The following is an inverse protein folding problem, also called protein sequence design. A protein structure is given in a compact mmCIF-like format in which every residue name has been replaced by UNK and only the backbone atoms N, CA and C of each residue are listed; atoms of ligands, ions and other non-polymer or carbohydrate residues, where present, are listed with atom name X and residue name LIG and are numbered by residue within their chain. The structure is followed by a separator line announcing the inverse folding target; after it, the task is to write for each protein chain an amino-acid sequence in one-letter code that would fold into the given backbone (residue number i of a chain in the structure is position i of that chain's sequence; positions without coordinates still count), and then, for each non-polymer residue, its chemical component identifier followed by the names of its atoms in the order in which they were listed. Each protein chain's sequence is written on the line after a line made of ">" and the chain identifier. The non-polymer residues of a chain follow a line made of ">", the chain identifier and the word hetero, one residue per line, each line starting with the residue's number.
data_IF_519443262317
#
_entry.id   IF_519443262317
#
_cell.length_a   1.000
_cell.length_b   1.000
_cell.length_c   1.000
_cell.angle_alpha   90.00
_cell.angle_beta   90.00
_cell.angle_gamma   90.00
#
_symmetry.space_group_name_H-M   'P 1'
#
loop_
_entity.id
_entity.type
_entity.pdbx_description
1 polymer ?
#
# COMPACT_ATOMS: atom_id res chain seq x y z
N UNK A 1 -4.83 -8.90 11.89
CA UNK A 1 -3.90 -8.32 10.45
C UNK A 1 -2.62 -9.02 9.98
N UNK A 2 -1.81 -9.74 11.14
CA UNK A 2 -0.55 -9.94 10.69
C UNK A 2 -0.76 -11.57 10.40
N UNK A 3 -1.83 -12.47 10.96
CA UNK A 3 -1.92 -13.85 10.23
C UNK A 3 -2.64 -13.71 8.98
N UNK A 4 -3.10 -12.71 8.41
CA UNK A 4 -3.51 -12.33 7.05
C UNK A 4 -2.60 -12.07 6.02
N UNK A 5 -1.32 -11.33 6.84
CA UNK A 5 -0.06 -11.43 5.80
C UNK A 5 0.97 -12.44 5.78
N UNK A 6 0.67 -13.56 6.77
CA UNK A 6 1.12 -14.65 6.51
C UNK A 6 0.63 -15.47 5.68
N UNK A 7 -0.61 -15.42 5.70
CA UNK A 7 -0.98 -16.15 4.72
C UNK A 7 -0.95 -15.89 3.33
N UNK A 8 -0.90 -14.82 2.99
CA UNK A 8 -0.53 -13.73 1.61
C UNK A 8 0.78 -14.29 1.14
N UNK A 9 1.39 -14.17 2.23
CA UNK A 9 3.19 -14.62 1.89
C UNK A 9 3.11 -16.38 1.66
N UNK A 10 2.46 -16.91 2.27
CA UNK A 10 2.58 -18.62 1.33
C UNK A 10 2.00 -18.42 0.17
N UNK A 11 0.71 -18.18 0.25
CA UNK A 11 -0.25 -18.21 -0.97
C UNK A 11 -0.04 -17.86 -2.42
N UNK A 12 0.77 -16.81 -2.27
CA UNK A 12 0.94 -16.22 -3.25
C UNK A 12 2.02 -17.01 -4.52
N UNK A 13 3.38 -17.50 -3.55
CA UNK A 13 4.46 -18.79 -4.46
C UNK A 13 3.61 -19.70 -4.81
N UNK A 14 2.84 -20.17 -3.79
CA UNK A 14 1.87 -21.95 -4.38
C UNK A 14 1.07 -21.51 -5.23
N UNK A 15 0.32 -20.35 -5.72
CA UNK A 15 -0.42 -19.81 -6.71
C UNK A 15 0.48 -19.76 -8.41
N UNK A 16 1.60 -18.88 -7.86
CA UNK A 16 2.40 -18.84 -9.21
C UNK A 16 2.77 -20.35 -9.15
N UNK A 17 3.33 -21.30 -9.31
CA UNK A 17 3.25 -22.66 -9.04
C UNK A 17 2.34 -23.04 -9.89
N UNK A 18 1.02 -22.85 -9.76
CA UNK A 18 0.20 -23.80 -10.07
C UNK A 18 -0.26 -23.11 -11.47
N UNK A 19 0.27 -21.47 -11.71
CA UNK A 19 0.14 -21.46 -13.12
C UNK A 19 1.34 -21.04 -14.49
N UNK A 20 2.07 -22.30 -13.91
CA UNK A 20 3.02 -23.41 -14.26
C UNK A 20 4.46 -22.80 -14.78
N UNK A 21 4.50 -22.19 -13.74
CA UNK A 21 6.09 -21.86 -13.53
C UNK A 21 7.07 -22.90 -12.11
N UNK A 22 8.36 -22.81 -12.23
CA UNK A 22 8.99 -23.77 -10.99
C UNK A 22 8.88 -23.11 -9.89
N UNK A 23 9.08 -23.74 -8.99
CA UNK A 23 9.33 -23.06 -7.66
C UNK A 23 10.24 -22.16 -7.18
N UNK A 24 11.45 -22.65 -7.70
CA UNK A 24 12.65 -21.38 -8.14
C UNK A 24 12.27 -20.30 -8.24
N UNK A 25 11.38 -20.09 -9.65
CA UNK A 25 11.20 -18.75 -10.41
C UNK A 25 10.00 -18.06 -9.50
N UNK A 26 9.45 -18.75 -8.95
CA UNK A 26 8.10 -18.48 -7.99
C UNK A 26 8.29 -17.73 -6.67
N UNK A 27 9.68 -18.48 -6.04
CA UNK A 27 10.27 -18.04 -4.96
C UNK A 27 10.79 -16.71 -5.26
N UNK A 28 11.86 -16.59 -6.73
CA UNK A 28 12.47 -15.65 -7.03
C UNK A 28 11.62 -14.23 -6.99
N UNK A 29 10.96 -14.31 -8.15
CA UNK A 29 10.21 -13.18 -7.80
C UNK A 29 8.85 -12.48 -6.63
N UNK A 30 8.66 -13.43 -5.98
CA UNK A 30 8.38 -13.37 -4.90
C UNK A 30 9.10 -12.13 -3.65
N UNK A 31 10.45 -12.80 -3.89
CA UNK A 31 11.66 -12.17 -2.90
C UNK A 31 11.86 -10.93 -3.43
N UNK A 32 11.80 -10.82 -5.28
CA UNK A 32 11.98 -9.24 -6.08
C UNK A 32 10.96 -8.39 -5.46
N UNK A 33 10.03 -9.15 -5.79
CA UNK A 33 8.25 -8.23 -5.35
C UNK A 33 8.52 -7.77 -3.62
N UNK A 34 8.67 -8.56 -2.76
CA UNK A 34 8.74 -8.25 -1.24
C UNK A 34 10.02 -7.52 -1.19
N UNK A 35 11.20 -7.89 -1.33
CA UNK A 35 12.20 -7.72 -0.79
C UNK A 35 13.09 -6.39 -1.39
N UNK A 36 12.69 -6.19 -2.45
CA UNK A 36 13.23 -4.80 -3.43
C UNK A 36 12.25 -3.95 -3.71
N UNK A 37 11.07 -4.35 -4.27
CA UNK A 37 9.80 -3.38 -5.38
C UNK A 37 9.34 -2.52 -4.21
N UNK A 38 8.44 -3.52 -3.14
CA UNK A 38 7.74 -3.15 -2.16
C UNK A 38 8.45 -2.01 -0.89
N UNK A 39 9.70 -2.55 -0.77
CA UNK A 39 10.24 -1.62 0.78
C UNK A 39 10.77 -0.11 -0.35
N UNK A 40 10.88 -0.42 -1.15
CA UNK A 40 11.65 1.05 -2.39
C UNK A 40 10.14 1.85 -2.22
N UNK A 41 8.88 1.12 -2.44
CA UNK A 41 7.63 2.21 -3.03
C UNK A 41 6.94 2.32 -1.73
N UNK A 42 7.25 1.86 -0.71
CA UNK A 42 6.98 1.98 0.50
C UNK A 42 7.78 3.13 1.56
N UNK A 43 8.75 3.17 1.64
CA UNK A 43 10.09 3.65 2.59
C UNK A 43 9.72 4.96 2.39
N UNK A 44 9.05 6.25 1.42
CA UNK A 44 8.76 7.44 1.35
C UNK A 44 7.10 7.43 2.47
N UNK A 45 6.54 6.70 2.28
CA UNK A 45 5.48 6.47 3.45
C UNK A 45 5.70 6.55 5.06
N UNK A 46 7.31 6.52 5.40
CA UNK A 46 7.44 6.62 6.78
C UNK A 46 7.41 8.74 6.94
N UNK A 47 6.87 9.35 6.05
CA UNK A 47 6.96 10.82 6.27
C UNK A 47 5.49 10.78 6.70
N UNK A 48 4.85 10.01 5.56
CA UNK A 48 3.19 10.37 6.35
C UNK A 48 2.99 9.67 6.68
N UNK A 49 3.33 8.54 7.77
CA UNK A 49 3.37 7.87 9.15
C UNK A 49 3.83 8.98 10.18
N UNK A 50 4.46 9.32 9.83
CA UNK A 50 5.22 10.52 11.22
C UNK A 50 3.83 12.14 11.15
N UNK A 51 3.92 12.17 10.10
CA UNK A 51 2.62 13.28 10.53
C UNK A 51 1.23 12.72 10.57
N UNK A 52 0.94 11.70 10.49
CA UNK A 52 -0.28 10.44 10.91
C UNK A 52 0.00 10.03 12.31
N UNK A 53 1.01 10.11 12.65
CA UNK A 53 1.48 10.01 14.47
C UNK A 53 1.31 11.52 15.11
N UNK A 54 1.35 12.31 14.25
CA UNK A 54 0.84 13.93 15.09
C UNK A 54 -0.31 14.02 14.86
N UNK A 55 -1.09 13.64 13.63
CA UNK A 55 -2.68 14.02 13.89
C UNK A 55 -3.36 13.59 14.27
N UNK A 56 -3.22 11.92 14.91
CA UNK A 56 -3.81 11.40 15.56
C UNK A 56 -4.27 11.99 17.25
N UNK A 57 -3.47 12.55 18.22
CA UNK A 57 -3.62 13.30 19.39
C UNK A 57 -4.21 14.61 19.05
N UNK A 58 -3.90 15.38 18.15
CA UNK A 58 -4.74 16.83 17.45
C UNK A 58 -6.21 16.03 16.77
N UNK A 59 -6.44 14.99 16.25
CA UNK A 59 -7.71 15.07 16.23
C UNK A 59 -8.39 14.96 17.41
N UNK A 60 -7.99 13.75 18.23
CA UNK A 60 -8.44 13.23 19.43
C UNK A 60 -8.73 14.38 20.61
N UNK A 61 -7.77 15.68 20.51
CA UNK A 61 -8.17 16.25 21.23
C UNK A 61 -8.90 17.40 20.76
N UNK A 62 -9.27 18.08 19.22
CA UNK A 62 -10.31 18.18 18.73
C UNK A 62 -11.57 18.09 19.30
N UNK A 63 -11.83 16.37 18.60
CA UNK A 63 -13.07 15.15 18.81
C UNK A 63 -13.46 16.01 20.27
N UNK A 64 -12.22 15.80 21.62
CA UNK A 64 -13.06 15.68 22.85
C UNK A 64 -13.59 17.55 23.28
N UNK A 65 -13.10 17.85 22.72
CA UNK A 65 -13.39 19.10 22.61
C UNK A 65 -14.64 20.05 21.60
N UNK A 66 -15.39 19.08 21.04
CA UNK A 66 -15.98 19.37 20.24
C UNK A 66 -15.56 20.69 18.89
N UNK A 67 -14.23 20.92 19.14
CA UNK A 67 -14.00 21.74 17.70
C UNK A 67 -14.20 21.36 16.14
N UNK A 68 -15.44 21.02 15.49
CA UNK A 68 -15.56 20.37 14.57
C UNK A 68 -14.59 20.94 13.36
N UNK A 69 -14.44 22.07 13.09
CA UNK A 69 -13.46 23.33 12.56
C UNK A 69 -12.05 22.80 12.57
N UNK A 70 -11.26 22.67 13.63
CA UNK A 70 -10.26 22.05 13.95
C UNK A 70 -9.87 20.12 13.59
N UNK A 71 -10.95 19.93 13.49
CA UNK A 71 -10.98 18.48 12.57
C UNK A 71 -11.21 18.51 11.30
N UNK A 72 -11.48 19.70 10.86
CA UNK A 72 -11.90 19.62 9.65
C UNK A 72 -10.60 19.95 8.60
N UNK A 73 -10.04 21.44 9.22
CA UNK A 73 -8.68 22.01 9.13
C UNK A 73 -7.59 20.82 8.76
N UNK A 74 -7.41 19.91 9.87
CA UNK A 74 -6.23 19.15 10.18
C UNK A 74 -6.50 17.65 9.23
N UNK A 75 -8.14 17.53 8.89
CA UNK A 75 -8.09 16.68 8.06
C UNK A 75 -7.80 16.96 6.38
N UNK A 76 -7.98 17.94 6.24
CA UNK A 76 -7.91 18.81 4.79
C UNK A 76 -6.69 18.78 4.44
N UNK A 77 -5.97 19.75 5.60
CA UNK A 77 -4.40 19.55 5.33
C UNK A 77 -3.33 18.46 4.92
N UNK A 78 -4.13 17.11 5.99
CA UNK A 78 -3.36 15.70 6.22
C UNK A 78 -4.19 14.86 4.89
N UNK A 79 -5.12 15.41 3.96
CA UNK A 79 -5.05 14.70 2.69
C UNK A 79 -4.17 15.15 1.83
N UNK A 80 -4.53 16.71 1.52
CA UNK A 80 -3.29 17.14 0.40
C UNK A 80 -1.95 17.06 0.63
N UNK A 81 -1.84 16.99 1.68
CA UNK A 81 -0.21 16.89 2.19
C UNK A 81 0.34 15.11 1.69
N UNK A 82 -0.70 14.06 1.90
CA UNK A 82 -0.11 12.94 1.29
C UNK A 82 -1.05 12.48 -0.12
N UNK A 83 -1.79 13.57 -0.18
CA UNK A 83 -2.22 13.19 -2.19
C UNK A 83 -0.38 13.96 -2.86
N UNK A 84 -0.49 15.07 -2.11
CA UNK A 84 0.96 15.48 -2.90
C UNK A 84 1.99 14.72 -3.07
N UNK A 85 2.68 14.44 -1.77
CA UNK A 85 3.64 13.49 -1.85
C UNK A 85 3.59 11.99 -2.31
N UNK A 86 2.46 11.85 -2.60
CA UNK A 86 2.27 10.33 -3.29
C UNK A 86 2.18 10.51 -4.51
N UNK A 87 1.56 11.99 -5.24
CA UNK A 87 1.64 11.69 -6.82
C UNK A 87 3.31 12.52 -7.19
N UNK A 88 3.99 13.05 -6.29
CA UNK A 88 5.42 13.17 -6.10
C UNK A 88 6.54 12.03 -6.18
N UNK A 89 5.65 10.88 -5.41
CA UNK A 89 6.41 9.92 -5.00
C UNK A 89 6.39 8.90 -6.69
N UNK A 90 5.16 9.31 -7.21
CA UNK A 90 4.56 8.56 -8.60
C UNK A 90 5.39 9.03 -9.59
N UNK A 91 5.88 10.15 -9.59
CA UNK A 91 6.81 11.28 -10.61
C UNK A 91 8.25 10.51 -10.30
N UNK A 92 8.90 10.70 -9.12
CA UNK A 92 10.11 10.00 -8.67
C UNK A 92 10.68 8.13 -9.35
N UNK A 93 9.48 7.54 -8.92
CA UNK A 93 9.73 5.88 -8.92
C UNK A 93 9.42 5.61 -10.87
N UNK A 94 8.39 6.24 -11.53
CA UNK A 94 8.26 6.60 -13.04
C UNK A 94 9.41 6.54 -13.43
N UNK A 95 10.45 7.92 -13.00
CA UNK A 95 11.52 8.36 -13.90
C UNK A 95 12.92 7.47 -13.88
N UNK A 96 13.27 7.03 -12.30
CA UNK A 96 14.06 6.44 -11.78
C UNK A 96 13.94 5.06 -11.44
N UNK A 97 12.56 4.50 -11.38
CA UNK A 97 12.29 3.32 -11.30
C UNK A 97 13.40 1.90 -11.89
N UNK A 98 13.63 2.26 -13.03
CA UNK A 98 14.28 1.34 -14.04
C UNK A 98 15.62 1.61 -13.48
N UNK A 99 16.37 2.43 -13.16
CA UNK A 99 17.70 2.97 -13.05
C UNK A 99 17.79 2.47 -11.22
N UNK A 100 16.74 2.12 -10.69
CA UNK A 100 17.12 1.90 -9.38
C UNK A 100 16.82 0.19 -9.52
N UNK A 101 16.14 -0.81 -10.09
CA UNK A 101 16.33 -1.98 -10.40
C UNK A 101 17.26 -2.66 -11.06
N UNK A 102 17.89 -1.49 -12.28
CA UNK A 102 18.91 -2.18 -13.06
C UNK A 102 20.80 -1.88 -12.32
N UNK A 103 20.75 -1.11 -11.57
CA UNK A 103 22.00 -0.01 -11.23
C UNK A 103 21.63 -0.39 -9.91
N UNK A 104 20.85 -0.18 -8.86
CA UNK A 104 21.07 -0.91 -7.62
C UNK A 104 20.95 -1.72 -7.21
N UNK A 105 19.32 -2.77 -7.42
CA UNK A 105 19.15 -3.84 -6.95
C UNK A 105 20.09 -5.30 -8.24
N UNK A 106 20.69 -4.52 -9.60
CA UNK A 106 20.51 -5.44 -10.28
C UNK A 106 19.73 -6.91 -10.48
N UNK A 107 18.60 -6.19 -10.81
CA UNK A 107 17.46 -6.65 -11.60
C UNK A 107 16.43 -6.21 -12.13
N UNK A 108 16.55 -6.29 -13.46
CA UNK A 108 15.73 -5.72 -14.04
C UNK A 108 14.06 -5.51 -13.69
N UNK A 109 13.48 -6.97 -13.10
CA UNK A 109 12.45 -7.46 -12.49
C UNK A 109 12.14 -6.43 -11.94
N UNK A 110 12.63 -6.18 -10.67
CA UNK A 110 12.33 -5.12 -9.42
C UNK A 110 12.04 -3.11 -10.15
N UNK A 111 12.96 -3.20 -11.03
CA UNK A 111 12.21 -1.33 -11.92
C UNK A 111 11.18 -1.38 -12.39
N UNK A 112 10.67 -2.62 -13.21
CA UNK A 112 9.13 -3.25 -13.59
C UNK A 112 8.19 -2.85 -12.65
N UNK A 113 8.26 -3.23 -11.64
CA UNK A 113 7.76 -3.54 -10.91
C UNK A 113 7.37 -2.39 -9.48
N UNK A 114 8.33 -1.78 -9.62
CA UNK A 114 8.70 -0.65 -9.08
C UNK A 114 7.68 0.77 -9.72
N UNK A 115 8.14 0.61 -10.87
CA UNK A 115 7.13 1.00 -12.33
C UNK A 115 5.50 0.93 -12.07
N UNK A 116 5.19 0.01 -11.75
CA UNK A 116 3.71 -0.44 -11.82
C UNK A 116 3.36 0.01 -10.53
N UNK A 117 4.15 -0.34 -9.05
CA UNK A 117 3.58 -0.36 -7.86
C UNK A 117 3.79 1.45 -7.54
N UNK A 118 4.24 2.24 -8.07
CA UNK A 118 4.51 3.91 -8.41
C UNK A 118 2.62 4.26 -8.44
N UNK A 119 2.47 3.97 -9.16
CA UNK A 119 0.42 4.17 -8.91
C UNK A 119 -0.31 4.43 -7.60
N UNK A 120 0.66 2.65 -6.89
CA UNK A 120 -0.05 2.49 -5.65
C UNK A 120 0.41 3.77 -4.42
N UNK A 121 1.46 4.85 -4.31
CA UNK A 121 1.94 6.05 -3.50
C UNK A 121 0.78 6.50 -2.97
N UNK A 122 -0.09 7.20 -4.13
CA UNK A 122 -1.31 8.00 -3.84
C UNK A 122 -2.14 7.70 -2.72
N UNK A 123 -2.73 6.57 -2.42
CA UNK A 123 -3.78 5.86 -2.12
C UNK A 123 -3.03 5.02 -1.27
N UNK A 124 -1.85 4.22 -0.82
CA UNK A 124 -1.52 3.72 0.03
C UNK A 124 -0.87 4.84 1.35
N UNK A 125 -0.53 6.26 0.60
CA UNK A 125 -0.28 6.98 1.69
C UNK A 125 -1.34 7.80 2.26
N UNK A 126 -2.75 8.07 1.37
CA UNK A 126 -3.76 8.54 1.55
C UNK A 126 -4.62 7.77 3.01
N UNK A 127 -4.62 6.08 2.39
CA UNK A 127 -5.05 5.35 3.18
C UNK A 127 -4.20 5.02 4.80
N UNK A 128 -3.15 5.71 4.97
CA UNK A 128 -2.32 5.81 5.92
C UNK A 128 -2.83 7.02 6.87
N UNK A 129 -2.93 7.98 6.25
CA UNK A 129 -3.63 8.95 6.95
C UNK A 129 -4.95 9.42 7.74
N UNK A 130 -6.00 8.66 6.35
CA UNK A 130 -7.61 8.30 6.94
C UNK A 130 -7.35 7.53 8.01
N UNK A 131 -6.97 6.20 7.71
CA UNK A 131 -6.53 5.56 9.14
C UNK A 131 -5.77 6.02 10.29
N UNK A 132 -5.33 6.91 10.67
CA UNK A 132 -5.08 7.71 11.47
C UNK A 132 -6.14 8.76 11.83
N UNK A 133 -6.90 9.34 11.15
CA UNK A 133 -7.97 10.09 11.19
C UNK A 133 -9.02 9.61 11.82
N UNK A 134 -9.33 8.39 11.89
CA UNK A 134 -10.12 7.56 12.05
C UNK A 134 -10.24 6.68 13.60
N UNK A 135 -8.74 6.80 13.88
CA UNK A 135 -8.20 6.14 15.02
C UNK A 135 -8.39 7.27 16.15
N UNK A 136 -8.25 8.86 15.89
CA UNK A 136 -8.26 10.05 16.12
C UNK A 136 -9.37 10.43 16.52
N UNK A 137 -10.46 10.09 15.77
CA UNK A 137 -11.99 10.32 15.96
C UNK A 137 -13.20 9.41 16.80
N UNK A 138 -11.83 8.00 17.55
CA UNK A 138 -12.55 7.16 18.06
C UNK A 138 -13.09 5.89 17.38
N UNK A 139 -12.97 5.85 15.79
CA UNK A 139 -13.71 5.28 15.17
C UNK A 139 -12.97 4.27 14.43
N UNK A 140 -12.45 3.02 15.47
CA UNK A 140 -11.47 2.21 15.56
C UNK A 140 -12.22 0.94 14.67
N UNK A 141 -13.28 0.54 15.23
CA UNK A 141 -14.38 -0.78 14.30
C UNK A 141 -14.07 -0.35 12.48
N UNK A 142 -14.24 1.01 12.12
CA UNK A 142 -14.22 1.47 11.29
C UNK A 142 -13.27 0.59 10.27
N UNK A 143 -12.10 1.68 10.89
CA UNK A 143 -10.39 1.56 10.44
C UNK A 143 -10.07 -0.02 10.64
N UNK A 144 -11.08 -0.92 11.34
CA UNK A 144 -10.28 -2.72 11.30
C UNK A 144 -11.44 -3.29 9.81
N UNK A 145 -12.64 -2.89 10.09
CA UNK A 145 -13.64 -3.62 8.60
C UNK A 145 -12.54 -2.66 7.62
N UNK A 146 -12.20 -1.42 6.91
CA UNK A 146 -11.83 -1.20 5.77
C UNK A 146 -9.91 -1.98 5.75
N UNK A 147 -9.40 -2.12 6.99
CA UNK A 147 -8.25 -3.22 6.68
C UNK A 147 -8.39 -4.35 6.53
N UNK A 148 -10.03 -4.92 6.43
CA UNK A 148 -10.29 -6.18 6.57
C UNK A 148 -10.73 -6.37 5.07
N UNK A 149 -11.68 -5.72 4.83
CA UNK A 149 -11.81 -5.34 2.94
C UNK A 149 -10.85 -5.52 2.39
N UNK A 150 -9.90 -4.65 2.57
CA UNK A 150 -9.02 -4.61 1.92
C UNK A 150 -7.89 -5.74 1.58
N UNK A 151 -7.60 -6.66 3.01
CA UNK A 151 -7.18 -7.93 2.86
C UNK A 151 -8.41 -9.01 1.58
N UNK A 152 -9.00 -8.55 2.59
CA UNK A 152 -10.18 -9.34 1.34
C UNK A 152 -9.84 -9.37 -0.36
N UNK A 153 -9.91 -8.25 -0.58
CA UNK A 153 -9.89 -7.62 -1.79
C UNK A 153 -8.36 -8.57 -2.68
N UNK A 154 -7.05 -8.75 -1.25
CA UNK A 154 -6.18 -9.36 -2.10
C UNK A 154 -6.19 -10.43 -1.82
N UNK A 155 -6.68 -10.83 -1.49
CA UNK A 155 -6.63 -12.51 -1.26
C UNK A 155 -7.12 -12.89 -2.30
N UNK A 156 -8.62 -12.47 -2.85
CA UNK A 156 -9.15 -12.68 -3.95
C UNK A 156 -8.32 -12.05 -5.08
N UNK A 157 -7.54 -11.46 -5.34
CA UNK A 157 -6.91 -10.91 -6.50
C UNK A 157 -5.65 -12.09 -6.88
N UNK A 158 -4.89 -12.59 -5.38
CA UNK A 158 -4.15 -13.88 -5.20
C UNK A 158 -5.04 -14.41 -6.17
N UNK A 159 -6.26 -15.16 -5.50
CA UNK A 159 -6.65 -16.83 -5.97
C UNK A 159 -7.31 -16.59 -7.68
N UNK A 160 -7.79 -15.50 -8.07
CA UNK A 160 -8.49 -15.18 -9.23
C UNK A 160 -6.94 -14.44 -10.21
N UNK A 161 -6.69 -13.81 -10.25
CA UNK A 161 -6.07 -12.73 -10.72
C UNK A 161 -4.74 -13.47 -11.06
N UNK A 162 -4.17 -14.29 -10.14
CA UNK A 162 -2.91 -14.92 -10.13
C UNK A 162 -2.69 -15.52 -11.51
N UNK A 163 -3.59 -16.96 -11.54
CA UNK A 163 -3.97 -17.86 -12.29
C UNK A 163 -4.18 -17.24 -13.37
N UNK A 164 -4.83 -16.30 -13.96
CA UNK A 164 -4.71 -15.62 -15.32
C UNK A 164 -3.81 -14.65 -15.77
N UNK A 165 -3.22 -13.86 -14.88
CA UNK A 165 -2.41 -12.71 -15.63
C UNK A 165 -1.45 -12.43 -14.46
N UNK A 166 -0.87 -13.77 -13.96
CA UNK A 166 0.58 -13.83 -13.06
C UNK A 166 0.45 -12.64 -12.35
N UNK A 167 2.08 -12.73 -12.12
CA UNK A 167 2.25 -11.11 -10.52
C UNK A 167 1.35 -10.11 -11.21
N UNK A 168 1.70 -10.01 -12.46
CA UNK A 168 0.71 -8.14 -12.50
C UNK A 168 -1.03 -8.83 -11.96
N UNK A 169 -1.57 -9.64 -12.33
CA UNK A 169 -3.07 -10.09 -11.41
C UNK A 169 -2.45 -9.30 -10.07
N UNK A 170 -1.94 -10.35 -9.09
CA UNK A 170 -1.49 -9.80 -7.70
C UNK A 170 -1.17 -7.81 -7.86
N UNK A 171 -0.10 -7.36 -8.62
CA UNK A 171 0.05 -6.05 -8.52
C UNK A 171 -1.30 -5.22 -8.98
N UNK A 172 -1.97 -5.66 -9.63
CA UNK A 172 -3.55 -4.77 -9.94
C UNK A 172 -4.14 -5.17 -8.70
N UNK A 173 -4.25 -6.79 -8.33
CA UNK A 173 -5.16 -6.24 -6.94
C UNK A 173 -4.90 -5.38 -5.44
N UNK A 174 -3.23 -4.96 -5.44
CA UNK A 174 -2.59 -4.54 -4.81
C UNK A 174 -2.95 -3.03 -4.72
N UNK A 175 -3.49 -2.71 -5.87
CA UNK A 175 -3.71 -1.38 -6.48
C UNK A 175 -5.22 -0.87 -6.30
N UNK A 176 -6.10 -1.94 -6.47
CA UNK A 176 -7.84 -1.89 -6.50
C UNK A 176 -8.06 -1.99 -4.80
N UNK A 177 -7.22 -2.77 -3.77
CA UNK A 177 -7.37 -2.98 -2.67
C UNK A 177 -7.18 -1.30 -2.00
N UNK A 178 -6.14 -0.68 -2.38
CA UNK A 178 -5.66 0.39 -1.70
C UNK A 178 -6.56 1.77 -1.67
N UNK A 179 -6.89 1.56 -3.26
CA UNK A 179 -8.27 2.37 -3.81
C UNK A 179 -9.25 2.27 -3.20
N UNK A 180 -10.01 1.14 -2.77
CA UNK A 180 -11.17 0.86 -1.96
C UNK A 180 -11.29 0.96 -1.08
N UNK A 181 -10.37 0.58 0.10
CA UNK A 181 -10.13 1.22 1.06
C UNK A 181 -9.56 2.56 1.48
N UNK A 182 -9.32 3.46 0.71
CA UNK A 182 -9.17 4.87 0.82
C UNK A 182 -10.13 5.56 0.08
N UNK A 183 -11.23 4.95 -0.77
CA UNK A 183 -12.67 5.57 -1.09
C UNK A 183 -13.74 5.37 0.00
N UNK A 184 -13.25 4.37 0.85
CA UNK A 184 -14.41 3.56 1.85
C UNK A 184 -13.92 4.68 3.23
#
# INVERSE_FOLDING_TARGET
>A
LTFLQTLEAVIFPTVLLKSGLSLSDSLSIYGILTGMALPVVTFPSAINTSVSTMLLPTIAGANSGNDVSGIKKATEYSIWFSMITGIFCVGVFLFYGDFIGTNIFRQPLAGEYIMILAWLCPFLYLSITLGSILHGLGLTNAAFIHNVIGVVIRLASLWFGVPVFGVEGYLSGLLISNLVVTLL
#
